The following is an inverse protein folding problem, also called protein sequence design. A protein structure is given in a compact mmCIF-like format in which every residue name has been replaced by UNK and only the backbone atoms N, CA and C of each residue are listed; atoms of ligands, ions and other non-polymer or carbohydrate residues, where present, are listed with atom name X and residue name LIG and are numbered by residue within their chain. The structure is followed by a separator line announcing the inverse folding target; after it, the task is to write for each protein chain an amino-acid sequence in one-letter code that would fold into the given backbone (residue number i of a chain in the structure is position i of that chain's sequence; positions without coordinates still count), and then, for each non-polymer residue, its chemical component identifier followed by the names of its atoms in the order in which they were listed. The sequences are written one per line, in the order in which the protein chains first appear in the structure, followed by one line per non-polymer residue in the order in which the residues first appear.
data_IF_934191660410
#
_entry.id   IF_934191660410
#
_cell.length_a   1.000
_cell.length_b   1.000
_cell.length_c   1.000
_cell.angle_alpha   90.00
_cell.angle_beta   90.00
_cell.angle_gamma   90.00
#
_symmetry.space_group_name_H-M   'P 1'
#
loop_
_entity.id
_entity.type
_entity.pdbx_description
1 polymer ?
#
# COMPACT_ATOMS: atom_id res chain seq x y z
N UNK A 1 11.31 2.55 -27.00
CA UNK A 1 9.95 3.24 -26.99
C UNK A 1 10.16 4.57 -26.32
N UNK A 2 11.44 4.72 -25.75
CA UNK A 2 11.99 5.95 -25.05
C UNK A 2 12.32 7.28 -25.97
N UNK A 3 12.74 6.88 -27.64
CA UNK A 3 13.07 8.06 -28.39
C UNK A 3 12.13 8.44 -28.91
N UNK A 4 11.29 7.98 -28.95
CA UNK A 4 9.54 8.17 -30.02
C UNK A 4 9.11 9.86 -28.97
N UNK A 5 8.42 10.67 -29.77
CA UNK A 5 8.13 12.06 -29.68
C UNK A 5 6.93 11.75 -28.54
N UNK A 6 6.69 12.60 -27.05
CA UNK A 6 5.71 12.62 -26.92
C UNK A 6 4.03 12.31 -26.98
N UNK A 7 4.31 13.43 -28.67
CA UNK A 7 2.94 13.76 -28.89
C UNK A 7 2.10 12.55 -29.61
N UNK A 8 3.32 11.50 -29.93
CA UNK A 8 2.82 10.17 -30.15
C UNK A 8 1.65 9.62 -29.27
N UNK A 9 1.71 9.56 -27.96
CA UNK A 9 1.20 9.15 -26.85
C UNK A 9 0.52 10.01 -26.28
N UNK A 10 0.74 11.29 -26.45
CA UNK A 10 -0.18 12.32 -25.56
C UNK A 10 -1.29 13.26 -26.92
N UNK A 11 -1.32 12.42 -28.40
CA UNK A 11 -1.82 13.24 -29.03
C UNK A 11 -0.82 14.64 -29.63
N UNK A 12 -1.52 14.93 -30.88
CA UNK A 12 -0.37 15.68 -31.66
C UNK A 12 -1.72 17.07 -31.68
N UNK A 13 -1.12 18.16 -30.57
CA UNK A 13 -1.31 19.58 -30.47
C UNK A 13 -1.26 20.04 -31.93
N UNK A 14 -2.38 20.40 -32.91
CA UNK A 14 -2.88 21.28 -34.27
C UNK A 14 -2.46 22.64 -33.65
N UNK A 15 -2.26 22.83 -32.69
CA UNK A 15 -1.46 23.86 -31.88
C UNK A 15 -0.10 23.76 -31.69
N UNK A 16 1.00 24.64 -32.03
CA UNK A 16 1.81 24.46 -30.87
C UNK A 16 1.80 25.16 -29.72
N UNK A 17 2.42 24.51 -28.62
CA UNK A 17 2.18 24.82 -27.17
C UNK A 17 2.32 26.24 -27.38
N UNK A 18 1.66 27.23 -27.05
CA UNK A 18 2.15 28.10 -26.13
C UNK A 18 2.60 27.07 -24.82
N UNK A 19 4.43 27.47 -24.82
CA UNK A 19 4.49 27.21 -23.68
C UNK A 19 4.25 28.06 -22.62
N UNK A 20 3.44 27.23 -21.76
CA UNK A 20 2.72 28.03 -20.26
C UNK A 20 3.96 28.36 -20.06
N UNK A 21 4.45 29.74 -19.63
CA UNK A 21 5.04 30.16 -18.97
C UNK A 21 5.49 30.31 -17.64
N UNK A 22 4.85 28.50 -16.67
CA UNK A 22 4.26 28.88 -16.01
C UNK A 22 5.67 28.56 -15.00
N UNK A 23 5.58 29.48 -13.96
CA UNK A 23 6.74 30.02 -13.20
C UNK A 23 7.13 28.46 -12.48
N UNK A 24 8.79 28.15 -12.55
CA UNK A 24 9.32 26.96 -12.21
C UNK A 24 8.35 26.71 -10.96
N UNK A 25 7.23 25.52 -10.64
CA UNK A 25 6.84 25.40 -9.41
C UNK A 25 7.71 24.56 -8.33
N UNK A 26 7.90 25.36 -6.93
CA UNK A 26 8.46 25.43 -6.12
C UNK A 26 8.60 23.85 -5.64
N UNK A 27 9.62 23.24 -5.48
CA UNK A 27 9.78 21.86 -4.61
C UNK A 27 8.83 21.80 -3.61
N UNK A 28 8.44 21.15 -3.93
CA UNK A 28 7.16 20.09 -3.26
C UNK A 28 7.74 19.14 -2.12
N UNK A 29 6.82 19.42 -0.96
CA UNK A 29 7.94 18.17 -0.31
C UNK A 29 7.48 16.60 -0.70
N UNK A 30 8.39 15.88 -0.91
CA UNK A 30 8.27 14.55 -1.51
C UNK A 30 7.55 13.76 -0.32
N UNK A 31 6.56 13.13 -0.54
CA UNK A 31 5.88 12.38 0.80
C UNK A 31 5.76 11.24 0.13
N UNK A 32 6.12 9.91 0.44
CA UNK A 32 5.12 8.84 0.14
C UNK A 32 3.92 8.18 0.03
N UNK A 33 3.74 7.59 -1.41
CA UNK A 33 1.75 8.03 -1.09
C UNK A 33 1.14 7.29 0.20
N UNK A 34 2.00 6.55 0.23
CA UNK A 34 0.84 5.94 1.91
C UNK A 34 0.87 6.32 3.07
N UNK A 35 1.84 7.69 3.12
CA UNK A 35 1.81 8.86 4.54
C UNK A 35 1.47 10.12 4.06
N UNK A 36 0.85 10.47 3.29
CA UNK A 36 -0.10 11.56 2.19
C UNK A 36 -1.25 11.35 3.32
N UNK A 37 -1.93 10.74 3.88
CA UNK A 37 -3.34 10.63 4.87
C UNK A 37 -2.43 10.89 5.88
N UNK A 38 -1.72 10.58 6.49
CA UNK A 38 -1.29 11.03 8.28
C UNK A 38 -0.54 12.50 7.91
N UNK A 39 0.47 12.71 6.86
CA UNK A 39 0.72 13.95 6.80
C UNK A 39 0.13 14.98 6.27
N UNK A 40 -1.22 15.12 5.75
CA UNK A 40 -2.00 15.99 5.43
C UNK A 40 -2.83 16.09 7.10
N UNK A 41 -3.02 15.07 7.75
CA UNK A 41 -3.75 15.11 8.74
C UNK A 41 -3.02 16.19 10.53
N UNK A 42 -1.48 15.82 9.98
CA UNK A 42 -0.80 16.31 10.92
C UNK A 42 -1.04 18.19 10.13
N UNK A 43 -0.96 18.46 8.76
CA UNK A 43 -0.72 19.80 8.73
C UNK A 43 -2.07 20.47 8.82
N UNK A 44 -3.15 19.46 9.14
CA UNK A 44 -4.58 20.27 9.77
C UNK A 44 -4.33 20.73 10.99
N UNK A 45 -3.77 19.71 11.79
CA UNK A 45 -3.49 20.07 13.59
C UNK A 45 -2.71 21.28 13.63
N UNK A 46 -1.71 21.35 12.91
CA UNK A 46 -0.76 22.57 12.72
C UNK A 46 -2.04 24.04 12.18
N UNK A 47 -2.79 24.26 11.42
CA UNK A 47 -3.32 24.65 11.24
C UNK A 47 -4.58 25.54 11.96
N UNK A 48 -4.91 24.50 13.42
CA UNK A 48 -6.17 24.22 13.69
C UNK A 48 -6.22 25.34 14.72
N UNK A 49 -6.96 26.49 14.45
CA UNK A 49 -7.11 27.52 15.64
C UNK A 49 -7.70 27.42 16.39
N UNK A 50 -8.93 25.99 16.66
CA UNK A 50 -9.83 26.12 17.84
C UNK A 50 -9.29 24.88 18.28
N UNK A 51 -8.99 24.81 19.99
CA UNK A 51 -9.02 23.98 20.57
C UNK A 51 -9.97 22.56 20.13
N UNK A 52 -11.08 22.52 20.28
CA UNK A 52 -11.69 21.14 20.42
C UNK A 52 -11.71 20.77 18.62
N UNK A 53 -11.57 21.12 17.85
CA UNK A 53 -10.89 20.28 16.66
C UNK A 53 -9.72 20.20 16.54
N UNK A 54 -8.84 21.28 17.49
CA UNK A 54 -7.29 20.11 17.43
C UNK A 54 -7.37 19.10 18.28
N UNK A 55 -8.35 19.14 19.30
CA UNK A 55 -8.24 17.78 20.26
C UNK A 55 -8.99 16.44 19.09
N UNK A 56 -9.88 16.84 18.32
CA UNK A 56 -10.51 16.06 17.32
C UNK A 56 -9.58 14.99 16.40
N UNK A 57 -8.89 16.25 15.75
CA UNK A 57 -8.13 15.96 14.92
C UNK A 57 -6.97 15.44 15.54
N UNK A 58 -6.12 15.35 16.85
CA UNK A 58 -5.46 14.34 17.36
C UNK A 58 -6.02 13.15 18.09
N UNK A 59 -7.34 13.03 18.04
CA UNK A 59 -7.86 11.63 18.54
C UNK A 59 -7.66 10.74 17.20
N UNK A 60 -8.44 11.53 16.10
CA UNK A 60 -8.32 10.69 14.86
C UNK A 60 -6.79 10.47 14.27
N UNK A 61 -5.61 11.19 14.74
CA UNK A 61 -4.50 11.03 14.50
C UNK A 61 -4.15 9.77 15.32
N UNK A 62 -3.86 9.47 16.37
CA UNK A 62 -3.82 8.89 17.48
C UNK A 62 -4.44 7.08 17.25
N UNK A 63 -5.93 7.18 16.69
CA UNK A 63 -6.64 6.26 15.94
C UNK A 63 -5.86 5.94 14.69
N UNK A 64 -5.33 6.29 13.44
CA UNK A 64 -4.40 6.21 12.49
C UNK A 64 -3.39 5.65 12.89
N UNK A 65 -2.51 6.13 14.02
CA UNK A 65 -1.51 5.67 14.40
C UNK A 65 -1.35 4.03 14.90
N UNK A 66 -2.60 3.87 16.06
CA UNK A 66 -2.80 2.44 16.58
C UNK A 66 -3.32 1.52 15.25
N UNK A 67 -3.93 1.87 13.92
CA UNK A 67 -4.11 1.39 12.97
C UNK A 67 -2.82 0.64 12.51
N UNK A 68 -2.62 1.52 12.33
CA UNK A 68 -0.76 1.24 11.77
C UNK A 68 -0.04 0.46 12.18
N UNK A 69 0.12 0.60 13.57
CA UNK A 69 0.81 -0.25 14.61
C UNK A 69 0.22 -1.95 14.58
N UNK A 70 -1.05 -2.02 14.29
CA UNK A 70 -2.26 -3.16 14.44
C UNK A 70 -1.76 -3.68 12.84
N UNK A 71 -1.59 -3.02 12.15
CA UNK A 71 -1.08 -3.63 10.86
C UNK A 71 0.50 -4.41 10.46
N UNK A 72 1.31 -3.43 11.25
CA UNK A 72 2.43 -3.69 11.60
C UNK A 72 2.41 -5.40 11.94
N UNK A 73 1.84 -5.59 13.48
CA UNK A 73 1.64 -6.31 14.33
C UNK A 73 1.04 -7.68 13.67
N UNK A 74 0.06 -7.43 12.96
CA UNK A 74 -0.35 -8.40 12.29
C UNK A 74 0.60 -8.93 10.97
N UNK A 75 1.31 -8.32 10.25
CA UNK A 75 1.82 -8.72 9.48
C UNK A 75 3.25 -9.54 10.09
N UNK A 76 3.92 -9.29 11.08
CA UNK A 76 4.62 -9.77 11.76
C UNK A 76 3.71 -11.10 12.37
N UNK A 77 2.89 -11.09 12.62
CA UNK A 77 2.64 -12.40 12.97
C UNK A 77 2.04 -13.28 12.09
N UNK A 78 1.97 -12.86 11.06
CA UNK A 78 1.86 -13.82 9.65
C UNK A 78 2.99 -14.08 9.18
N UNK A 79 4.40 -13.83 9.32
CA UNK A 79 5.68 -13.89 8.88
C UNK A 79 5.78 -14.72 10.31
N UNK A 80 5.91 -14.92 11.22
CA UNK A 80 6.19 -15.66 12.58
C UNK A 80 4.91 -17.39 12.17
N UNK A 81 4.05 -16.72 11.98
CA UNK A 81 3.15 -18.67 11.26
C UNK A 81 3.30 -19.24 10.38
N UNK A 82 4.18 -18.44 9.25
CA UNK A 82 4.47 -18.47 8.16
C UNK A 82 6.07 -19.55 8.16
N UNK A 83 6.60 -18.84 9.15
CA UNK A 83 7.99 -19.30 9.55
C UNK A 83 7.93 -21.18 9.93
N UNK A 84 6.79 -21.67 10.40
CA UNK A 84 6.70 -23.19 10.74
C UNK A 84 5.76 -24.07 9.74
N UNK A 85 5.60 -23.19 8.38
CA UNK A 85 4.94 -23.66 7.22
C UNK A 85 6.42 -24.31 6.41
N UNK A 86 6.48 -25.69 6.28
CA UNK A 86 7.57 -26.03 5.40
C UNK A 86 7.54 -25.46 4.10
N UNK A 87 8.28 -24.53 4.15
CA UNK A 87 9.02 -23.76 2.79
C UNK A 87 9.41 -24.90 1.39
N UNK A 88 8.78 -24.75 0.46
CA UNK A 88 8.44 -25.45 -0.69
C UNK A 88 10.01 -25.77 -1.14
N UNK A 89 10.75 -26.66 -2.03
CA UNK A 89 11.77 -27.11 -2.35
C UNK A 89 11.93 -25.86 -4.01
N UNK A 90 10.98 -25.21 -4.41
CA UNK A 90 11.47 -25.00 -5.66
C UNK A 90 10.07 -23.64 -5.62
N UNK A 91 10.61 -22.75 -6.41
CA UNK A 91 9.87 -21.23 -6.47
C UNK A 91 8.85 -21.20 -7.69
N UNK A 92 7.63 -21.02 -7.60
CA UNK A 92 6.63 -20.41 -8.44
C UNK A 92 7.34 -19.87 -9.67
N UNK A 93 6.49 -20.53 -10.80
CA UNK A 93 6.54 -19.94 -12.46
C UNK A 93 5.63 -18.25 -11.66
N UNK A 94 5.87 -17.41 -13.06
CA UNK A 94 5.10 -16.45 -13.26
C UNK A 94 3.41 -16.72 -12.68
N UNK A 95 3.44 -17.43 -13.87
CA UNK A 95 1.53 -17.57 -13.75
C UNK A 95 1.17 -18.77 -12.34
N UNK A 96 1.77 -19.24 -12.02
CA UNK A 96 1.18 -19.87 -10.36
C UNK A 96 1.44 -18.71 -9.65
N UNK A 97 2.26 -17.81 -9.23
CA UNK A 97 2.32 -17.07 -8.35
C UNK A 97 1.49 -15.86 -8.76
N UNK A 98 1.04 -15.42 -9.90
CA UNK A 98 -0.12 -14.90 -10.34
C UNK A 98 -1.51 -15.50 -9.42
N UNK A 99 -1.34 -16.90 -10.10
CA UNK A 99 -2.91 -17.09 -9.35
C UNK A 99 -2.85 -17.42 -8.10
N UNK A 100 -1.62 -17.68 -7.57
CA UNK A 100 -1.81 -17.46 -6.16
C UNK A 100 -1.61 -16.54 -5.22
N UNK A 101 -1.29 -15.67 -6.03
CA UNK A 101 -1.95 -14.01 -5.14
C UNK A 101 -2.90 -13.25 -5.38
N UNK A 102 -3.83 -13.84 -6.06
CA UNK A 102 -5.14 -13.24 -6.50
C UNK A 102 -5.81 -13.74 -4.96
N UNK A 103 -6.04 -15.43 -5.22
CA UNK A 103 -6.61 -16.07 -3.94
C UNK A 103 -6.35 -15.63 -2.79
N UNK A 104 -4.60 -15.43 -2.40
CA UNK A 104 -4.24 -14.75 -1.22
C UNK A 104 -4.62 -13.33 -0.68
N UNK A 105 -4.49 -12.72 -1.52
CA UNK A 105 -5.23 -11.07 -1.24
C UNK A 105 -6.37 -10.99 -1.03
N UNK A 106 -7.45 -11.68 -1.97
CA UNK A 106 -8.23 -12.36 -1.59
C UNK A 106 -9.19 -12.50 -0.04
N UNK A 107 -8.27 -13.37 0.27
CA UNK A 107 -8.40 -13.80 1.56
C UNK A 107 -8.22 -13.12 2.67
N UNK A 108 -7.19 -12.51 2.04
CA UNK A 108 -6.47 -11.11 3.42
C UNK A 108 -7.34 -9.79 3.21
N UNK A 109 -7.81 -9.62 1.96
CA UNK A 109 -8.54 -8.54 1.89
C UNK A 109 -9.60 -8.52 2.91
N UNK A 110 -10.60 -10.07 2.93
CA UNK A 110 -11.68 -10.68 3.61
C UNK A 110 -11.94 -10.76 5.22
N UNK A 111 -10.54 -11.38 5.56
CA UNK A 111 -10.55 -11.40 6.88
C UNK A 111 -9.32 -10.21 7.67
N UNK A 112 -8.63 -9.71 7.13
CA UNK A 112 -7.60 -9.01 7.87
C UNK A 112 -7.95 -7.10 7.73
N UNK A 113 -7.60 -6.82 6.19
CA UNK A 113 -7.49 -5.43 6.18
C UNK A 113 -7.88 -4.84 4.63
N UNK A 114 -8.55 -3.77 4.36
CA UNK A 114 -8.99 -3.40 2.98
C UNK A 114 -7.60 -2.30 2.62
N UNK A 115 -7.11 -2.46 1.44
CA UNK A 115 -5.92 -1.40 1.00
C UNK A 115 -7.21 0.17 1.32
N UNK A 116 -8.37 0.49 0.21
CA UNK A 116 -9.07 1.30 0.71
C UNK A 116 -9.64 2.04 2.21
N UNK A 117 -9.25 1.16 3.09
CA UNK A 117 -9.28 1.89 4.53
C UNK A 117 -8.10 2.03 4.60
N UNK A 118 -7.28 1.14 4.87
CA UNK A 118 -5.76 0.89 5.51
C UNK A 118 -4.74 1.18 4.36
N UNK A 119 -4.33 2.38 3.48
CA UNK A 119 -3.31 2.11 2.90
C UNK A 119 -1.92 2.32 2.83
N UNK A 120 -1.86 1.97 4.07
CA UNK A 120 -0.21 1.59 5.37
C UNK A 120 0.15 0.49 4.49
N UNK A 121 -0.96 -0.79 4.22
CA UNK A 121 -0.96 -1.85 4.33
C UNK A 121 -0.01 -2.35 2.90
N UNK A 122 -0.32 -1.28 1.65
CA UNK A 122 0.65 -1.51 0.22
C UNK A 122 1.93 -1.90 1.02
N UNK A 123 2.57 -1.33 1.98
CA UNK A 123 3.76 -1.76 1.80
C UNK A 123 4.26 -3.32 2.62
N UNK A 124 3.10 -3.73 2.99
CA UNK A 124 3.32 -5.06 3.27
C UNK A 124 2.72 -6.36 2.17
N UNK A 125 2.21 -5.68 1.69
CA UNK A 125 1.30 -7.16 0.49
C UNK A 125 2.65 -7.51 -0.50
N UNK A 126 3.63 -7.26 -0.39
CA UNK A 126 5.19 -7.62 -1.35
C UNK A 126 5.38 -8.80 -0.67
N UNK A 127 5.13 -9.06 0.81
CA UNK A 127 5.79 -10.11 1.33
C UNK A 127 4.49 -11.26 1.41
N UNK A 128 3.20 -10.97 1.06
CA UNK A 128 2.41 -11.84 0.44
C UNK A 128 2.54 -12.54 -1.36
N UNK A 129 3.02 -11.82 -1.91
CA UNK A 129 3.36 -11.74 -2.85
C UNK A 129 4.76 -12.61 -3.05
N UNK A 130 6.29 -12.64 -1.62
CA UNK A 130 7.16 -12.90 -2.05
C UNK A 130 6.66 -14.58 -1.63
N UNK A 131 5.67 -14.64 -0.59
CA UNK A 131 5.73 -16.44 -0.19
C UNK A 131 5.02 -17.19 -1.53
N UNK A 132 3.70 -16.31 -2.31
CA UNK A 132 3.23 -17.33 -3.58
C UNK A 132 4.40 -17.57 -4.71
N UNK A 133 5.33 -16.15 -4.88
CA UNK A 133 6.91 -16.37 -5.49
C UNK A 133 8.02 -17.64 -5.14
N UNK A 134 8.10 -17.95 -3.84
CA UNK A 134 8.51 -18.78 -2.99
C UNK A 134 7.97 -20.09 -2.82
N UNK A 135 7.00 -20.40 -3.97
CA UNK A 135 6.13 -21.53 -4.32
C UNK A 135 5.26 -22.23 -3.02
N UNK A 136 4.81 -21.28 -1.86
CA UNK A 136 4.09 -21.54 -0.95
C UNK A 136 2.35 -21.66 -1.58
N UNK A 137 2.02 -22.45 -1.53
CA UNK A 137 0.31 -22.90 -1.58
C UNK A 137 -0.61 -21.45 -0.84
N UNK A 138 -1.63 -21.15 -2.04
CA UNK A 138 -2.42 -19.95 -1.49
C UNK A 138 -3.09 -20.90 -0.01
N UNK A 139 -3.54 -22.04 0.15
CA UNK A 139 -4.17 -22.56 1.30
C UNK A 139 -3.50 -22.84 2.38
N UNK A 140 -1.68 -22.93 2.57
CA UNK A 140 -1.25 -22.90 4.06
C UNK A 140 -1.34 -21.44 4.37
N UNK A 141 -0.73 -20.31 3.14
CA UNK A 141 -1.05 -18.66 3.20
C UNK A 141 -2.55 -18.53 4.03
N UNK A 142 -3.89 -18.94 3.35
CA UNK A 142 -4.52 -18.52 3.88
C UNK A 142 -5.01 -19.25 4.88
N UNK A 143 -4.35 -20.38 5.62
CA UNK A 143 -4.87 -21.19 6.90
C UNK A 143 -4.22 -19.99 7.72
N UNK A 144 -2.72 -19.66 7.52
CA UNK A 144 -2.11 -18.56 8.50
C UNK A 144 -2.96 -17.44 8.65
N UNK A 145 -3.11 -16.66 7.58
CA UNK A 145 -4.24 -15.28 7.51
C UNK A 145 -5.35 -15.49 8.20
N UNK A 146 -5.79 -16.49 7.95
CA UNK A 146 -7.71 -16.84 9.04
C UNK A 146 -6.96 -17.09 10.34
N UNK A 147 -5.62 -17.86 11.02
CA UNK A 147 -5.52 -18.29 11.93
C UNK A 147 -5.22 -16.70 12.46
N UNK A 148 -4.39 -15.49 12.38
CA UNK A 148 -4.28 -14.51 12.48
C UNK A 148 -4.88 -13.38 12.66
N UNK A 149 -5.88 -13.62 11.39
CA UNK A 149 -7.18 -12.78 11.91
C UNK A 149 -7.98 -13.08 11.40
N UNK A 150 -8.80 -14.02 11.77
CA UNK A 150 -10.36 -14.75 11.49
C UNK A 150 -10.99 -14.81 13.06
#
# INVERSE_FOLDING_TARGET
MGKLYLSEFQGSRKKASTEHDEPPMKPKDSIPSRDIPLHTLHRRIMMANNMNDKNLLMKILGLKLKRRDLIKDTMELIEQFMFNVKQPNSNATIDETMDCIEVVYKEFQSKCFKIQQAPEITGYLSTLYNYCQKGYSAENINEVIRKVCG
#
